data_IF_977952088978
#
_entry.id   IF_977952088978
#
_cell.length_a   1.000
_cell.length_b   1.000
_cell.length_c   1.000
_cell.angle_alpha   90.00
_cell.angle_beta   90.00
_cell.angle_gamma   90.00
#
_symmetry.space_group_name_H-M   'P 1'
#
loop_
_entity.id
_entity.type
_entity.pdbx_description
1 polymer ?
#
# COMPACT_ATOMS: atom_id res chain seq x y z
N UNK A 1 -3.67 -11.29 2.67
CA UNK A 1 -4.77 -10.49 1.96
C UNK A 1 -4.16 -10.12 0.37
N UNK A 2 -4.74 -9.54 -0.81
CA UNK A 2 -4.59 -9.58 -2.26
C UNK A 2 -5.24 -8.43 -2.41
N UNK A 3 -4.56 -7.53 -3.53
CA UNK A 3 -5.34 -6.50 -4.71
C UNK A 3 -5.05 -7.61 -6.05
N UNK A 4 -6.34 -7.28 -6.73
CA UNK A 4 -6.55 -8.35 -7.56
C UNK A 4 -6.61 -6.89 -8.77
N UNK A 5 -6.05 -6.93 -9.87
CA UNK A 5 -6.23 -5.84 -11.27
C UNK A 5 -6.50 -6.76 -12.15
N UNK A 6 -7.85 -6.26 -12.48
CA UNK A 6 -8.55 -7.07 -13.54
C UNK A 6 -8.33 -5.86 -15.01
N UNK A 7 -7.16 -6.30 -15.99
CA UNK A 7 -7.22 -5.02 -17.04
C UNK A 7 -7.39 -6.70 -18.63
N UNK A 8 -7.79 -5.30 -19.71
CA UNK A 8 -8.25 -6.04 -20.67
C UNK A 8 -8.87 -4.56 -21.70
N UNK A 9 -8.90 -5.05 -22.92
CA UNK A 9 -10.02 -4.10 -24.03
C UNK A 9 -11.11 -3.81 -23.36
N UNK A 10 -11.74 -2.48 -23.81
CA UNK A 10 -12.69 -1.99 -23.40
C UNK A 10 -13.84 -3.45 -23.88
N UNK A 11 -14.74 -3.55 -23.39
CA UNK A 11 -15.92 -4.42 -22.98
C UNK A 11 -15.51 -6.11 -23.16
N UNK A 12 -14.07 -6.24 -22.85
CA UNK A 12 -13.15 -7.42 -23.12
C UNK A 12 -14.19 -8.57 -21.93
N UNK A 13 -15.05 -8.57 -21.36
CA UNK A 13 -15.65 -9.64 -20.16
C UNK A 13 -15.34 -9.37 -19.05
N UNK A 14 -14.39 -8.21 -18.27
CA UNK A 14 -14.02 -7.91 -17.22
C UNK A 14 -14.64 -8.21 -16.09
N UNK A 15 -15.64 -7.45 -16.32
CA UNK A 15 -16.89 -7.46 -14.71
C UNK A 15 -17.85 -8.71 -14.89
N UNK A 16 -17.82 -9.23 -15.77
CA UNK A 16 -18.22 -10.82 -15.77
C UNK A 16 -16.94 -12.40 -14.77
N UNK A 17 -16.18 -11.94 -15.70
CA UNK A 17 -14.81 -12.10 -14.69
C UNK A 17 -14.19 -12.11 -13.06
N UNK A 18 -14.69 -11.04 -12.95
CA UNK A 18 -14.64 -10.28 -11.43
C UNK A 18 -15.74 -10.43 -10.59
N UNK A 19 -16.99 -11.07 -11.07
CA UNK A 19 -18.58 -11.69 -10.48
C UNK A 19 -17.65 -13.45 -10.41
N UNK A 20 -17.40 -13.77 -11.44
CA UNK A 20 -17.02 -15.29 -11.50
C UNK A 20 -15.93 -15.78 -10.40
N UNK A 21 -15.59 -14.39 -10.34
CA UNK A 21 -13.97 -14.83 -9.12
C UNK A 21 -14.81 -14.51 -7.71
N UNK A 22 -15.63 -13.83 -7.84
CA UNK A 22 -15.90 -13.69 -6.52
C UNK A 22 -16.82 -14.14 -6.29
N UNK A 23 -17.78 -14.96 -6.75
CA UNK A 23 -18.27 -16.61 -6.75
C UNK A 23 -17.62 -17.49 -6.10
N UNK A 24 -16.34 -17.60 -6.80
CA UNK A 24 -15.55 -18.93 -6.55
C UNK A 24 -14.89 -18.59 -5.43
N UNK A 25 -14.79 -17.57 -4.96
CA UNK A 25 -14.38 -17.01 -3.43
C UNK A 25 -14.82 -17.30 -2.81
N UNK A 26 -16.48 -17.03 -2.52
CA UNK A 26 -17.50 -16.80 -1.68
C UNK A 26 -17.80 -18.81 -1.49
N UNK A 27 -17.35 -19.89 -2.63
CA UNK A 27 -17.61 -20.87 -2.12
C UNK A 27 -16.28 -22.03 -1.48
N UNK A 28 -15.16 -20.92 -0.94
CA UNK A 28 -13.51 -21.52 -0.11
C UNK A 28 -14.29 -21.36 1.18
N UNK A 29 -13.67 -22.28 1.80
CA UNK A 29 -14.06 -22.27 3.30
C UNK A 29 -12.63 -22.28 3.97
N UNK A 30 -11.90 -21.45 4.85
CA UNK A 30 -13.15 -19.91 5.34
C UNK A 30 -13.03 -19.27 4.39
N UNK A 31 -14.40 -18.61 4.13
CA UNK A 31 -15.01 -17.47 3.27
C UNK A 31 -14.28 -16.13 3.47
N UNK A 32 -13.02 -16.02 2.38
CA UNK A 32 -12.39 -14.29 2.61
C UNK A 32 -13.38 -13.91 2.47
N UNK A 33 -13.14 -12.51 3.03
CA UNK A 33 -13.92 -10.72 2.76
C UNK A 33 -13.41 -10.54 1.34
N UNK A 34 -14.36 -10.49 0.70
CA UNK A 34 -13.86 -9.87 -1.37
C UNK A 34 -14.61 -9.05 -1.16
N UNK A 35 -14.16 -7.71 -2.07
CA UNK A 35 -14.74 -6.63 -2.46
C UNK A 35 -14.50 -5.89 -3.94
N UNK A 36 -15.24 -5.83 -4.86
CA UNK A 36 -14.96 -4.68 -6.03
C UNK A 36 -15.33 -3.56 -6.01
N UNK A 37 -14.28 -3.13 -6.61
CA UNK A 37 -14.32 -1.74 -7.13
C UNK A 37 -14.14 -1.64 -8.26
N UNK A 38 -15.49 -0.60 -9.02
CA UNK A 38 -15.71 -0.86 -10.61
C UNK A 38 -16.42 1.16 -10.22
N UNK A 39 -16.37 1.29 -11.94
CA UNK A 39 -17.23 2.66 -11.92
C UNK A 39 -18.36 2.53 -11.34
N UNK A 40 -19.36 1.29 -11.82
CA UNK A 40 -20.63 1.26 -11.19
C UNK A 40 -20.93 1.76 -9.96
N UNK A 41 -20.20 1.60 -9.45
CA UNK A 41 -20.12 2.01 -7.86
C UNK A 41 -20.29 3.23 -7.02
N UNK A 42 -19.58 4.38 -8.14
CA UNK A 42 -19.67 5.67 -8.03
C UNK A 42 -20.92 6.33 -8.93
N UNK A 43 -21.69 5.72 -9.22
CA UNK A 43 -22.88 6.57 -10.62
C UNK A 43 -22.16 7.01 -11.56
N UNK A 44 -20.89 6.90 -12.21
CA UNK A 44 -19.74 7.50 -13.12
C UNK A 44 -20.47 6.51 -14.17
N UNK A 45 -20.84 7.74 -15.27
CA UNK A 45 -20.91 7.03 -16.67
C UNK A 45 -20.30 6.57 -17.62
N UNK A 46 -20.04 5.37 -18.28
CA UNK A 46 -18.77 5.36 -19.33
C UNK A 46 -18.68 6.30 -20.51
N UNK A 47 -19.34 6.91 -21.24
CA UNK A 47 -18.84 7.76 -21.44
C UNK A 47 -18.77 9.57 -21.40
N UNK A 48 -19.25 9.83 -20.02
CA UNK A 48 -19.10 10.79 -19.13
C UNK A 48 -17.39 10.48 -18.80
N UNK A 49 -17.16 9.74 -18.71
CA UNK A 49 -15.58 9.26 -17.24
C UNK A 49 -14.64 9.42 -18.43
N UNK A 50 -14.93 9.14 -19.72
CA UNK A 50 -14.00 8.56 -20.64
C UNK A 50 -14.03 8.97 -22.02
N UNK A 51 -15.00 10.40 -21.50
CA UNK A 51 -15.05 11.67 -22.50
C UNK A 51 -13.67 12.39 -23.23
N UNK A 52 -12.59 12.56 -21.81
CA UNK A 52 -11.64 13.25 -22.42
C UNK A 52 -10.96 12.82 -21.09
N UNK A 53 -9.61 13.26 -21.50
CA UNK A 53 -8.04 13.10 -20.61
C UNK A 53 -8.18 13.58 -18.86
N UNK A 54 -9.32 14.88 -18.79
CA UNK A 54 -9.26 15.06 -17.53
C UNK A 54 -10.10 14.41 -16.88
N UNK A 55 -11.69 14.16 -17.18
CA UNK A 55 -12.42 12.75 -17.19
C UNK A 55 -12.00 12.00 -16.70
N UNK A 56 -11.27 11.38 -17.46
CA UNK A 56 -10.44 9.79 -17.24
C UNK A 56 -9.17 10.10 -16.30
N UNK A 57 -8.93 10.81 -16.08
CA UNK A 57 -7.42 11.23 -15.19
C UNK A 57 -8.70 11.46 -13.27
N UNK A 58 -9.97 11.85 -13.45
CA UNK A 58 -10.81 12.33 -12.14
C UNK A 58 -11.02 10.67 -11.61
N UNK A 59 -11.81 9.92 -12.52
CA UNK A 59 -12.45 8.85 -12.73
C UNK A 59 -11.13 7.96 -11.85
N UNK A 60 -9.87 7.92 -12.85
CA UNK A 60 -9.04 7.62 -12.03
C UNK A 60 -8.76 7.31 -10.49
N UNK A 61 -8.59 8.69 -10.63
CA UNK A 61 -8.08 9.39 -8.69
C UNK A 61 -9.05 8.59 -7.86
N UNK A 62 -10.48 8.84 -8.14
CA UNK A 62 -11.59 8.50 -7.65
C UNK A 62 -11.02 6.57 -7.38
N UNK A 63 -11.15 6.38 -8.14
CA UNK A 63 -11.06 4.73 -8.08
C UNK A 63 -9.84 4.20 -7.40
N UNK A 64 -8.67 4.96 -7.85
CA UNK A 64 -7.23 4.79 -6.96
C UNK A 64 -7.46 5.24 -5.26
N UNK A 65 -7.92 6.20 -5.08
CA UNK A 65 -8.53 6.85 -3.72
C UNK A 65 -9.56 5.22 -2.92
N UNK A 66 -10.47 4.95 -3.90
CA UNK A 66 -11.23 4.09 -3.14
C UNK A 66 -10.38 2.92 -3.01
N UNK A 67 -9.51 2.33 -3.77
CA UNK A 67 -8.33 1.30 -3.82
C UNK A 67 -7.66 1.44 -2.24
N UNK A 68 -7.24 2.38 -2.02
CA UNK A 68 -6.11 2.88 -1.17
C UNK A 68 -6.73 2.68 0.40
N UNK A 69 -8.42 3.13 0.53
CA UNK A 69 -8.89 3.20 1.56
C UNK A 69 -9.21 1.61 2.22
N UNK A 70 -9.48 1.01 0.42
CA UNK A 70 -10.19 -0.33 1.17
C UNK A 70 -9.03 -1.60 1.08
N UNK A 71 -7.73 -1.55 0.62
CA UNK A 71 -7.03 -2.07 1.28
C UNK A 71 -6.86 -2.70 2.74
N UNK A 72 -6.45 -3.73 2.79
CA UNK A 72 -6.39 -4.43 4.46
C UNK A 72 -5.52 -5.41 4.56
N UNK A 73 -4.91 -6.09 5.62
CA UNK A 73 -4.57 -7.39 5.43
C UNK A 73 -5.93 -7.85 5.47
N UNK A 74 -6.67 -7.70 5.84
CA UNK A 74 -7.83 -9.02 6.03
C UNK A 74 -9.06 -8.81 4.91
N UNK A 75 -9.20 -8.25 4.01
CA UNK A 75 -10.20 -8.35 2.78
C UNK A 75 -9.23 -8.70 1.48
N UNK A 76 -9.96 -9.08 0.59
CA UNK A 76 -9.45 -9.13 -0.97
C UNK A 76 -10.18 -8.11 -1.58
N UNK A 77 -9.34 -7.61 -2.77
CA UNK A 77 -10.22 -5.91 -3.40
C UNK A 77 -9.92 -6.44 -4.64
N UNK A 78 -10.71 -6.63 -5.54
CA UNK A 78 -10.81 -6.51 -7.01
C UNK A 78 -11.21 -5.29 -7.44
N UNK A 79 -10.48 -4.70 -8.54
CA UNK A 79 -10.63 -3.83 -9.16
C UNK A 79 -10.97 -4.02 -10.39
N UNK A 80 -11.96 -4.07 -10.88
CA UNK A 80 -13.12 -4.28 -12.20
C UNK A 80 -13.44 -2.85 -12.62
N UNK A 81 -11.81 -2.29 -13.63
CA UNK A 81 -11.70 -1.23 -14.39
C UNK A 81 -11.55 -1.18 -15.74
N UNK A 82 -11.19 -0.89 -16.85
CA UNK A 82 -10.46 -0.55 -17.77
C UNK A 82 -8.99 -1.21 -17.14
N UNK A 83 -8.36 -0.39 -16.76
CA UNK A 83 -6.60 -0.60 -16.02
C UNK A 83 -5.85 -0.68 -17.62
N UNK A 84 -6.22 -0.14 -18.02
CA UNK A 84 -5.53 -0.01 -19.70
C UNK A 84 -3.94 0.66 -19.85
N UNK A 85 -3.53 1.32 -19.41
CA UNK A 85 -2.17 1.61 -19.19
C UNK A 85 -1.43 1.56 -18.46
N UNK A 86 -0.59 0.91 -18.27
CA UNK A 86 0.55 0.65 -17.52
C UNK A 86 0.83 1.44 -16.31
N UNK A 87 1.02 2.44 -16.62
CA UNK A 87 1.14 3.64 -15.34
C UNK A 87 0.16 3.77 -14.28
N UNK A 88 -0.96 3.27 -14.43
CA UNK A 88 -1.92 3.22 -13.74
C UNK A 88 -2.20 1.68 -12.80
N UNK A 89 -2.18 0.68 -13.76
CA UNK A 89 -1.49 -0.38 -13.11
C UNK A 89 0.18 -0.41 -12.35
N UNK A 90 0.56 0.28 -12.72
CA UNK A 90 2.09 0.38 -11.87
C UNK A 90 1.26 1.47 -10.30
N UNK A 91 0.96 2.20 -10.25
CA UNK A 91 -0.28 2.91 -9.45
C UNK A 91 -1.09 2.32 -8.53
N UNK A 92 -1.36 1.04 -8.79
CA UNK A 92 -2.39 0.38 -8.13
C UNK A 92 -1.22 -1.03 -8.06
N UNK A 93 -0.39 -0.81 -8.23
CA UNK A 93 0.61 -2.14 -7.27
C UNK A 93 1.74 -1.08 -6.69
N UNK A 94 1.90 0.19 -6.76
CA UNK A 94 2.49 0.84 -5.22
C UNK A 94 1.62 0.64 -4.21
N UNK A 95 0.58 0.94 -4.01
CA UNK A 95 -0.85 0.74 -3.01
C UNK A 95 -0.92 -0.60 -2.22
N UNK A 96 -0.67 -1.56 -3.51
CA UNK A 96 -0.45 -3.02 -2.81
C UNK A 96 1.07 -3.52 -1.96
N UNK A 97 1.88 -2.74 -2.64
CA UNK A 97 3.32 -3.07 -2.01
C UNK A 97 3.45 -2.12 -0.61
N UNK A 98 3.04 -0.87 -0.56
CA UNK A 98 2.47 0.24 0.46
C UNK A 98 1.97 -1.04 1.84
N UNK A 99 0.61 -1.28 1.67
CA UNK A 99 -0.18 -2.32 2.35
C UNK A 99 0.27 -3.24 2.66
N UNK A 100 1.62 -3.98 1.88
CA UNK A 100 2.22 -5.04 2.28
C UNK A 100 1.40 -6.44 1.78
N UNK A 101 0.69 -6.50 0.94
CA UNK A 101 -0.22 -7.44 0.25
C UNK A 101 0.30 -8.47 -0.76
N UNK A 102 -0.60 -8.63 -1.02
CA UNK A 102 -0.58 -9.89 -2.19
C UNK A 102 -0.79 -9.11 -3.40
N UNK A 103 -0.32 -9.00 -4.70
CA UNK A 103 -0.88 -8.42 -5.92
C UNK A 103 -0.48 -9.62 -7.22
N UNK A 104 -2.05 -9.55 -8.15
CA UNK A 104 -1.69 -10.03 -9.26
C UNK A 104 -2.61 -9.10 -10.31
N UNK A 105 -2.14 -9.48 -11.53
CA UNK A 105 -2.87 -9.17 -12.70
C UNK A 105 -3.75 -10.08 -13.28
N UNK A 106 -4.94 -10.38 -13.72
CA UNK A 106 -5.71 -10.99 -14.47
C UNK A 106 -5.98 -10.53 -15.76
N UNK A 107 -5.88 -11.14 -17.17
CA UNK A 107 -5.89 -10.31 -17.95
C UNK A 107 -6.73 -10.86 -18.93
N UNK A 108 -7.52 -10.05 -19.35
CA UNK A 108 -8.88 -10.48 -20.00
C UNK A 108 -8.30 -10.31 -21.90
N UNK A 109 -7.81 -11.14 -22.39
CA UNK A 109 -7.01 -11.48 -23.77
C UNK A 109 -8.15 -11.51 -24.75
N UNK A 110 -9.36 -10.78 -24.87
CA UNK A 110 -10.59 -10.90 -26.16
C UNK A 110 -9.98 -9.76 -26.67
N UNK A 111 -9.80 -10.51 -28.12
CA UNK A 111 -9.95 -9.56 -29.78
C UNK A 111 -10.88 -8.32 -29.92
N UNK A 112 -10.49 -7.40 -30.42
CA UNK A 112 -10.70 -5.97 -30.62
C UNK A 112 -12.16 -6.28 -30.85
N UNK A 113 -12.13 -7.30 -32.39
CA UNK A 113 -13.68 -7.55 -33.35
C UNK A 113 -14.68 -7.77 -31.94
N UNK A 114 -14.56 -8.71 -30.80
CA UNK A 114 -15.21 -9.29 -30.30
C UNK A 114 -15.51 -8.46 -29.30
N UNK A 115 -14.96 -7.64 -28.78
CA UNK A 115 -14.78 -6.11 -28.22
C UNK A 115 -16.00 -5.73 -28.45
N UNK A 116 -15.79 -5.29 -30.18
CA UNK A 116 -16.97 -4.06 -30.87
C UNK A 116 -18.37 -4.65 -30.43
N UNK A 117 -18.66 -6.16 -31.37
CA UNK A 117 -19.25 -6.43 -31.34
C UNK A 117 -20.06 -6.93 -30.02
N UNK A 118 -19.40 -7.24 -29.20
CA UNK A 118 -20.39 -7.17 -27.62
C UNK A 118 -20.44 -5.65 -27.02
N UNK A 119 -19.88 -4.40 -27.19
CA UNK A 119 -20.25 -3.17 -27.68
C UNK A 119 -21.34 -2.74 -27.61
N UNK A 120 -21.68 -3.22 -29.42
CA UNK A 120 -22.78 -3.19 -29.99
C UNK A 120 -24.34 -3.67 -29.51
N UNK A 121 -23.73 -4.81 -29.27
CA UNK A 121 -25.08 -5.48 -28.70
C UNK A 121 -25.38 -4.90 -27.65
N UNK A 122 -24.39 -4.41 -26.68
CA UNK A 122 -24.97 -3.58 -25.23
C UNK A 122 -26.04 -2.27 -25.44
N UNK A 123 -25.62 -1.39 -26.52
CA UNK A 123 -26.27 -0.45 -26.79
C UNK A 123 -27.41 -0.80 -27.73
N UNK A 124 -27.48 -1.72 -28.27
CA UNK A 124 -29.08 -2.55 -28.85
C UNK A 124 -29.61 -2.70 -27.59
N UNK A 125 -29.06 -3.01 -26.76
CA UNK A 125 -30.23 -3.78 -25.53
C UNK A 125 -30.18 -2.70 -24.32
N UNK A 126 -30.13 -1.43 -25.15
CA UNK A 126 -30.08 -0.28 -23.70
C UNK A 126 -29.18 -0.58 -22.52
N UNK A 127 -28.15 -1.30 -22.56
CA UNK A 127 -27.37 -1.31 -21.40
C UNK A 127 -26.07 -0.30 -21.96
N UNK A 128 -25.44 -0.08 -20.70
CA UNK A 128 -24.56 1.14 -21.11
C UNK A 128 -23.01 0.52 -22.02
N UNK A 129 -23.32 1.30 -22.56
CA UNK A 129 -21.91 0.83 -23.81
C UNK A 129 -21.03 2.04 -24.11
N UNK A 130 -20.16 1.64 -24.56
CA UNK A 130 -19.62 3.19 -25.05
C UNK A 130 -19.79 3.75 -26.59
N UNK A 131 -19.28 4.80 -26.82
CA UNK A 131 -19.47 5.60 -27.87
C UNK A 131 -18.54 5.31 -29.02
N UNK A 132 -19.06 4.52 -29.76
CA UNK A 132 -17.89 4.39 -31.30
C UNK A 132 -16.23 5.05 -31.50
N UNK A 133 -16.36 6.65 -31.13
CA UNK A 133 -15.40 7.29 -31.06
C UNK A 133 -14.34 7.32 -29.59
N UNK A 134 -15.12 6.99 -28.64
CA UNK A 134 -14.64 6.50 -27.42
C UNK A 134 -13.97 4.93 -27.25
N UNK A 135 -14.95 4.27 -27.57
CA UNK A 135 -14.59 2.56 -27.77
C UNK A 135 -13.18 2.98 -28.66
N UNK A 136 -13.03 3.14 -29.74
CA UNK A 136 -12.19 3.21 -30.85
C UNK A 136 -10.64 3.56 -30.01
N UNK A 137 -10.80 4.86 -29.50
CA UNK A 137 -9.64 5.45 -28.43
C UNK A 137 -9.18 4.85 -27.57
N UNK A 138 -9.91 4.10 -27.15
CA UNK A 138 -9.43 3.13 -25.61
C UNK A 138 -9.10 1.89 -26.38
N UNK A 139 -9.11 1.58 -27.54
CA UNK A 139 -8.83 0.16 -28.34
C UNK A 139 -7.27 0.45 -28.49
N UNK A 140 -7.17 1.95 -29.00
CA UNK A 140 -5.97 1.89 -29.79
C UNK A 140 -4.87 2.58 -28.58
N UNK A 141 -5.53 3.15 -27.03
CA UNK A 141 -4.55 3.35 -26.24
C UNK A 141 -4.51 1.87 -24.95
N UNK A 142 -4.76 1.07 -25.45
CA UNK A 142 -5.11 -0.28 -24.40
C UNK A 142 -3.28 -0.69 -24.69
N UNK A 143 -2.28 -0.89 -23.28
CA UNK A 143 -0.96 -1.26 -23.08
C UNK A 143 -1.53 -2.69 -22.61
N UNK A 144 -0.90 -3.94 -23.78
CA UNK A 144 -0.69 -4.66 -22.77
C UNK A 144 -0.38 -5.17 -21.59
N UNK A 145 -0.32 -5.85 -20.62
CA UNK A 145 0.45 -6.50 -19.63
C UNK A 145 1.66 -7.28 -19.76
N UNK A 146 2.83 -6.90 -19.51
CA UNK A 146 4.09 -7.45 -19.95
C UNK A 146 4.73 -7.97 -18.50
N UNK A 147 4.60 -9.48 -19.33
CA UNK A 147 5.27 -10.43 -18.74
C UNK A 147 6.65 -10.47 -17.85
N UNK A 148 7.34 -9.69 -18.50
CA UNK A 148 9.06 -9.12 -17.72
C UNK A 148 9.05 -8.48 -16.77
N UNK A 149 7.92 -7.78 -16.93
CA UNK A 149 7.67 -6.91 -15.16
C UNK A 149 7.23 -7.29 -14.34
N UNK A 150 7.61 -7.61 -13.38
CA UNK A 150 6.92 -8.79 -12.17
C UNK A 150 5.89 -8.01 -12.08
N UNK A 151 5.85 -6.46 -11.48
CA UNK A 151 4.43 -6.18 -11.39
C UNK A 151 3.28 -6.14 -12.23
N UNK A 152 3.94 -5.91 -13.54
CA UNK A 152 2.61 -6.43 -14.50
C UNK A 152 2.14 -7.64 -15.43
N UNK A 153 3.20 -8.50 -14.59
CA UNK A 153 2.71 -9.97 -15.36
C UNK A 153 1.51 -10.00 -15.16
N UNK A 154 0.60 -10.75 -16.70
CA UNK A 154 -0.64 -11.09 -16.66
C UNK A 154 -0.51 -12.53 -15.60
N UNK A 155 -0.44 -12.96 -14.40
CA UNK A 155 -0.78 -14.15 -13.78
C UNK A 155 -1.70 -15.00 -14.08
N UNK A 156 -2.65 -14.53 -14.41
CA UNK A 156 -3.92 -15.07 -14.54
C UNK A 156 -4.71 -14.64 -16.07
N UNK A 157 -4.41 -15.40 -17.76
CA UNK A 157 -5.36 -14.92 -18.73
C UNK A 157 -6.33 -15.67 -19.14
N UNK A 158 -7.30 -15.17 -19.40
CA UNK A 158 -8.30 -15.72 -19.60
C UNK A 158 -8.90 -15.23 -20.88
N UNK A 159 -9.06 -15.79 -22.11
CA UNK A 159 -10.04 -15.68 -23.18
C UNK A 159 -11.23 -15.66 -23.16
N UNK A 160 -12.07 -14.89 -22.67
CA UNK A 160 -13.42 -14.98 -22.59
C UNK A 160 -14.44 -15.38 -23.92
N UNK A 161 -13.93 -14.75 -25.02
CA UNK A 161 -14.56 -15.22 -26.63
C UNK A 161 -14.75 -16.48 -27.06
N UNK A 162 -13.70 -16.95 -26.57
CA UNK A 162 -13.65 -18.58 -26.81
C UNK A 162 -13.71 -19.78 -25.56
N UNK A 163 -13.71 -19.53 -24.09
CA UNK A 163 -13.26 -20.51 -23.82
C UNK A 163 -14.75 -20.19 -22.85
N UNK A 164 -15.56 -19.08 -22.72
CA UNK A 164 -16.58 -18.45 -22.19
C UNK A 164 -16.18 -18.13 -20.25
N UNK A 165 -16.81 -17.89 -19.56
CA UNK A 165 -16.72 -17.06 -18.41
C UNK A 165 -17.39 -18.30 -17.21
N UNK A 166 -16.64 -19.34 -16.52
CA UNK A 166 -17.09 -19.94 -15.64
C UNK A 166 -16.36 -20.42 -14.44
N UNK A 167 -17.16 -20.63 -13.36
CA UNK A 167 -16.55 -20.85 -12.12
C UNK A 167 -15.58 -21.97 -12.14
N UNK A 168 -15.65 -23.09 -12.59
CA UNK A 168 -14.92 -24.29 -13.25
C UNK A 168 -13.40 -23.69 -13.69
N UNK A 169 -13.44 -22.86 -14.39
CA UNK A 169 -12.30 -22.39 -15.52
C UNK A 169 -11.32 -23.14 -14.66
N UNK A 170 -10.18 -23.38 -15.41
CA UNK A 170 -8.61 -23.72 -14.15
C UNK A 170 -8.07 -22.45 -14.02
N UNK A 171 -8.07 -21.40 -15.18
CA UNK A 171 -7.42 -20.37 -14.46
C UNK A 171 -8.24 -19.39 -12.95
N UNK A 172 -9.36 -19.53 -13.02
CA UNK A 172 -10.69 -19.05 -12.00
C UNK A 172 -9.63 -19.68 -10.57
N UNK A 173 -9.53 -21.44 -10.72
CA UNK A 173 -9.70 -22.32 -9.84
C UNK A 173 -7.83 -22.03 -9.63
N UNK A 174 -6.81 -21.40 -10.10
CA UNK A 174 -5.56 -20.79 -9.69
C UNK A 174 -6.04 -19.94 -9.23
N UNK A 175 -6.56 -19.02 -10.17
CA UNK A 175 -6.65 -17.46 -8.77
C UNK A 175 -6.90 -17.56 -8.14
N UNK A 176 -7.93 -18.69 -7.39
CA UNK A 176 -8.91 -18.77 -6.11
C UNK A 176 -7.22 -19.36 -5.28
N UNK A 177 -7.10 -20.61 -5.48
CA UNK A 177 -5.90 -21.12 -4.71
C UNK A 177 -4.70 -19.71 -4.72
N UNK A 178 -4.49 -19.38 -5.47
CA UNK A 178 -3.10 -17.79 -5.24
C UNK A 178 -3.61 -17.20 -4.07
N UNK A 179 -4.96 -16.68 -4.34
CA UNK A 179 -5.72 -15.63 -3.22
C UNK A 179 -5.94 -15.71 -1.91
N UNK A 180 -5.91 -17.43 -1.74
CA UNK A 180 -6.47 -18.51 -0.94
C UNK A 180 -5.59 -18.47 0.38
N UNK A 181 -4.60 -19.44 -0.32
CA UNK A 181 -3.31 -20.36 -0.21
C UNK A 181 -2.30 -19.43 1.07
N UNK A 182 -2.57 -19.94 2.12
CA UNK A 182 -1.64 -19.24 3.25
C UNK A 182 0.24 -18.91 2.96
N UNK A 183 0.37 -18.06 3.10
CA UNK A 183 1.61 -18.17 2.88
C UNK A 183 2.94 -18.15 4.13
N UNK A 184 3.27 -19.79 3.35
CA UNK A 184 4.20 -19.90 4.37
C UNK A 184 6.09 -19.92 3.83
N UNK A 185 6.61 -20.05 4.84
CA UNK A 185 8.18 -19.37 4.38
C UNK A 185 9.07 -20.11 3.67
N UNK A 186 8.14 -21.40 3.58
CA UNK A 186 9.64 -21.55 2.57
C UNK A 186 8.87 -21.85 1.21
N UNK A 187 7.40 -21.19 0.36
CA UNK A 187 7.26 -21.07 -0.83
C UNK A 187 7.60 -19.55 -1.29
N UNK A 188 8.91 -20.13 -2.30
CA UNK A 188 9.52 -18.48 -2.98
C UNK A 188 8.84 -18.12 -3.99
N UNK A 189 7.38 -18.62 -4.87
CA UNK A 189 6.59 -17.86 -5.70
C UNK A 189 5.44 -16.95 -4.71
N UNK A 190 5.08 -17.12 -3.86
CA UNK A 190 3.97 -16.01 -3.76
C UNK A 190 4.08 -15.42 -2.52
N UNK A 191 5.32 -14.31 -3.20
CA UNK A 191 5.48 -13.18 -2.56
C UNK A 191 4.32 -12.08 -2.51
N UNK A 192 4.06 -11.71 -0.77
CA UNK A 192 3.30 -10.69 -0.02
C UNK A 192 4.55 -9.57 -0.39
N UNK A 193 4.15 -8.29 -1.15
CA UNK A 193 5.07 -7.73 -1.28
C UNK A 193 5.21 -6.97 0.24
N UNK A 194 6.46 -6.15 0.12
CA UNK A 194 7.15 -5.89 1.46
C UNK A 194 7.77 -4.79 1.07
N UNK A 195 6.85 -3.30 1.87
CA UNK A 195 6.82 -2.02 2.14
C UNK A 195 7.89 -1.73 2.01
N UNK A 196 9.04 -0.89 0.60
CA UNK A 196 9.97 -0.12 1.05
C UNK A 196 9.84 1.44 1.13
N UNK A 197 10.82 1.78 1.87
CA UNK A 197 10.95 3.40 2.11
C UNK A 197 10.15 4.37 1.37
N UNK A 198 10.46 4.25 -0.01
CA UNK A 198 9.76 5.02 -1.02
C UNK A 198 8.22 5.02 -1.30
N UNK A 199 7.63 3.74 -0.38
CA UNK A 199 6.28 3.19 -0.97
C UNK A 199 5.92 3.72 0.40
N UNK A 200 6.26 3.60 1.84
CA UNK A 200 5.87 3.95 3.18
C UNK A 200 5.32 4.81 3.04
N UNK A 201 3.76 5.23 3.38
CA UNK A 201 3.22 6.45 3.57
C UNK A 201 3.50 7.17 5.14
N UNK A 202 4.02 7.99 5.27
CA UNK A 202 4.22 8.43 6.53
C UNK A 202 2.72 8.08 7.54
N UNK A 203 3.41 7.12 8.33
CA UNK A 203 2.58 7.13 9.52
C UNK A 203 2.21 8.29 10.38
N UNK A 204 1.25 8.79 10.04
CA UNK A 204 0.58 9.60 11.29
C UNK A 204 0.58 8.88 12.27
N UNK A 205 1.92 10.10 13.30
CA UNK A 205 2.69 9.66 14.35
C UNK A 205 1.18 9.89 15.04
N UNK A 206 0.54 8.87 16.52
CA UNK A 206 -0.55 9.78 17.04
C UNK A 206 0.27 10.73 17.53
N UNK A 207 -0.77 11.44 17.62
CA UNK A 207 -0.42 13.57 17.96
C UNK A 207 0.00 12.82 19.46
N UNK A 208 -0.06 11.97 20.34
CA UNK A 208 0.53 11.57 21.61
C UNK A 208 1.78 11.40 21.91
N UNK A 209 2.32 10.20 20.61
CA UNK A 209 3.71 9.78 21.01
C UNK A 209 5.04 10.39 20.35
N UNK A 210 4.46 11.76 19.54
CA UNK A 210 5.96 13.40 19.70
C UNK A 210 5.64 13.66 20.79
N UNK A 211 4.10 14.18 21.91
CA UNK A 211 4.57 14.80 23.02
C UNK A 211 4.99 14.14 24.20
N UNK A 212 4.51 12.90 24.11
CA UNK A 212 5.47 11.98 25.14
C UNK A 212 6.81 11.91 25.28
N UNK A 213 7.40 11.99 23.97
CA UNK A 213 8.69 12.03 23.58
C UNK A 213 9.23 13.02 23.76
N UNK A 214 9.01 14.29 23.20
CA UNK A 214 9.29 15.43 23.68
C UNK A 214 9.60 15.70 25.03
N UNK A 215 8.27 15.52 26.17
CA UNK A 215 7.93 15.29 27.17
C UNK A 215 9.15 14.20 28.53
N UNK A 216 9.48 13.22 28.06
CA UNK A 216 10.51 12.23 28.10
C UNK A 216 11.60 12.68 28.19
N UNK A 217 12.09 13.10 26.97
CA UNK A 217 13.26 13.61 26.86
C UNK A 217 13.61 14.72 27.70
N UNK A 218 12.60 16.00 27.64
CA UNK A 218 13.07 17.41 28.62
C UNK A 218 13.14 16.85 30.02
N UNK A 219 12.32 16.03 30.71
CA UNK A 219 12.77 15.16 31.88
C UNK A 219 13.96 14.74 32.31
N UNK A 220 14.60 14.24 31.19
CA UNK A 220 15.85 13.53 31.57
C UNK A 220 16.78 14.61 31.23
N UNK A 221 16.53 15.66 30.42
CA UNK A 221 17.75 16.73 30.16
C UNK A 221 17.45 17.66 31.75
N UNK A 222 16.26 17.90 32.31
CA UNK A 222 16.01 18.54 33.63
C UNK A 222 17.05 17.25 34.84
N UNK A 223 16.77 16.29 34.53
CA UNK A 223 17.55 15.66 35.86
C UNK A 223 19.40 15.64 35.84
N UNK A 224 19.97 15.63 34.53
CA UNK A 224 21.43 16.02 34.12
C UNK A 224 21.77 17.38 34.74
N UNK A 225 20.61 18.24 34.43
CA UNK A 225 21.48 19.50 34.81
C UNK A 225 21.04 19.75 36.46
N UNK A 226 20.40 19.01 36.84
CA UNK A 226 19.75 19.19 38.34
C UNK A 226 21.16 18.05 38.39
N UNK A 227 21.36 16.97 38.68
CA UNK A 227 22.75 16.48 38.95
C UNK A 227 24.15 17.33 38.82
N UNK A 228 24.24 17.79 37.42
CA UNK A 228 25.68 18.66 37.37
C UNK A 228 25.71 19.97 38.69
N UNK A 229 24.29 19.94 38.83
CA UNK A 229 24.36 21.82 39.64
C UNK A 229 25.06 21.25 41.20
N UNK A 230 24.07 19.86 42.06
CA UNK A 230 24.33 19.45 43.08
C UNK A 230 25.99 18.71 43.32
N UNK A 231 26.75 18.33 41.79
CA UNK A 231 27.43 17.82 41.71
C UNK A 231 29.14 19.25 42.00
N UNK A 232 28.84 20.21 42.55
CA UNK A 232 29.13 21.62 42.76
C UNK A 232 30.44 21.63 43.91
N UNK A 233 30.82 20.49 44.44
CA UNK A 233 31.99 20.04 45.58
C UNK A 233 32.27 18.85 45.20
N UNK A 234 32.49 17.76 44.27
CA UNK A 234 33.37 16.67 44.29
C UNK A 234 33.92 16.22 43.20
N UNK A 235 34.52 15.28 42.87
CA UNK A 235 35.44 15.09 41.80
C UNK A 235 34.94 14.66 40.88
N UNK A 236 34.53 14.97 39.56
CA UNK A 236 33.77 14.72 38.51
C UNK A 236 34.01 13.19 38.42
N UNK A 237 34.09 12.52 38.76
CA UNK A 237 34.14 10.84 37.74
C UNK A 237 33.19 10.24 38.36
N UNK A 238 32.41 9.99 37.50
CA UNK A 238 31.17 9.35 36.84
C UNK A 238 30.20 9.82 38.10
N UNK A 239 28.91 10.82 37.14
CA UNK A 239 27.88 10.41 37.78
C UNK A 239 26.84 9.65 36.98
N UNK A 240 26.84 8.36 37.24
CA UNK A 240 25.81 7.49 36.81
C UNK A 240 23.92 7.91 37.45
N UNK A 241 23.41 8.57 36.55
CA UNK A 241 22.28 9.03 36.65
C UNK A 241 21.08 8.71 35.61
N UNK A 242 20.36 7.72 35.84
CA UNK A 242 19.40 7.26 35.02
C UNK A 242 19.57 6.33 33.94
N UNK A 243 21.25 5.90 34.41
CA UNK A 243 22.18 4.61 33.31
C UNK A 243 22.44 5.60 32.77
N UNK A 244 22.59 6.85 32.55
CA UNK A 244 23.67 7.44 31.43
C UNK A 244 25.11 7.91 32.29
N UNK A 245 26.09 7.56 31.96
CA UNK A 245 27.30 8.28 32.11
C UNK A 245 27.95 9.00 31.62
N UNK A 246 28.16 10.08 31.87
CA UNK A 246 28.81 11.51 31.76
C UNK A 246 29.96 11.47 32.10
N UNK A 247 31.03 11.46 31.58
CA UNK A 247 32.58 11.76 31.47
C UNK A 247 32.96 12.69 31.54
N UNK A 248 32.04 13.62 31.30
CA UNK A 248 32.72 15.30 31.16
C UNK A 248 31.67 16.18 31.25
N UNK A 249 31.43 17.53 31.90
CA UNK A 249 30.49 18.43 32.31
C UNK A 249 29.93 19.11 30.64
N UNK A 250 28.65 18.25 30.51
CA UNK A 250 27.64 18.88 29.49
C UNK A 250 26.99 19.84 29.75
N UNK A 251 27.33 20.93 28.73
CA UNK A 251 26.51 22.25 28.61
C UNK A 251 25.11 22.03 28.61
N UNK A 252 23.65 22.51 28.96
CA UNK A 252 22.62 22.89 28.51
C UNK A 252 22.59 23.20 26.98
N UNK A 253 23.04 24.04 26.38
CA UNK A 253 23.04 24.05 24.54
C UNK A 253 23.58 23.14 24.11
N UNK A 254 24.44 22.01 24.68
CA UNK A 254 24.66 20.86 24.12
C UNK A 254 23.58 19.63 24.23
N UNK A 255 22.97 19.87 25.16
CA UNK A 255 21.91 18.55 25.66
C UNK A 255 20.47 18.93 24.57
N UNK A 256 20.08 20.48 24.63
CA UNK A 256 19.36 20.78 23.78
C UNK A 256 19.77 20.18 22.05
N UNK A 257 21.12 20.62 21.77
CA UNK A 257 21.22 20.24 20.41
C UNK A 257 21.14 18.84 20.06
N UNK A 258 21.41 18.06 21.05
CA UNK A 258 21.47 16.58 21.19
C UNK A 258 19.95 15.75 21.13
N UNK A 259 18.98 16.42 21.92
CA UNK A 259 18.08 16.36 21.81
C UNK A 259 17.16 16.61 20.61
N UNK A 260 17.60 17.91 20.22
CA UNK A 260 16.81 18.14 18.52
C UNK A 260 17.40 16.79 17.83
N UNK A 261 18.72 16.58 17.60
CA UNK A 261 19.05 15.69 16.22
C UNK A 261 18.36 13.98 16.86
N UNK A 262 18.21 13.72 18.24
CA UNK A 262 17.41 12.37 18.74
C UNK A 262 16.17 12.82 18.19
N UNK A 263 15.39 13.76 18.05
CA UNK A 263 13.96 13.74 17.76
C UNK A 263 13.76 13.53 16.48
N UNK A 264 14.65 14.41 16.07
CA UNK A 264 14.74 14.47 14.02
C UNK A 264 15.00 12.90 13.66
N UNK A 265 16.25 12.37 14.12
CA UNK A 265 15.96 10.67 14.02
C UNK A 265 15.48 9.81 14.09
N UNK A 266 14.40 10.01 15.74
CA UNK A 266 13.47 9.07 15.80
C UNK A 266 12.44 9.60 14.80
N UNK A 267 11.94 10.69 14.39
CA UNK A 267 11.11 11.14 13.74
C UNK A 267 11.18 10.53 11.96
N UNK A 268 12.37 10.48 11.71
CA UNK A 268 12.67 10.35 10.74
C UNK A 268 12.60 8.67 10.19
N UNK A 269 13.03 7.66 11.84
CA UNK A 269 13.86 6.19 11.66
C UNK A 269 11.73 5.59 11.90
N UNK A 270 10.35 5.88 11.74
CA UNK A 270 9.56 6.14 11.59
C UNK A 270 9.18 5.47 9.87
N UNK A 271 10.60 5.74 9.29
CA UNK A 271 10.10 5.08 7.58
C UNK A 271 10.93 3.74 6.99
N UNK A 272 11.61 3.59 8.25
CA UNK A 272 12.66 2.47 7.74
C UNK A 272 13.37 1.66 9.15
N UNK A 273 13.18 2.12 10.71
CA UNK A 273 13.51 1.18 11.44
C UNK A 273 12.37 0.71 13.02
N UNK A 274 13.01 1.04 13.69
CA UNK A 274 12.35 0.44 14.78
C UNK A 274 11.20 1.45 15.31
N UNK A 275 9.86 0.70 15.37
CA UNK A 275 8.84 1.79 15.33
C UNK A 275 9.11 3.04 16.76
N UNK A 276 8.76 4.23 16.82
CA UNK A 276 9.08 4.91 17.88
C UNK A 276 8.48 4.83 19.15
N UNK A 277 9.23 4.67 20.33
CA UNK A 277 9.05 4.56 21.51
C UNK A 277 6.96 4.82 21.63
N UNK A 278 5.92 3.53 22.00
CA UNK A 278 4.56 3.70 22.52
C UNK A 278 4.92 4.26 23.61
N UNK A 279 5.42 4.37 24.75
CA UNK A 279 5.61 4.86 25.99
C UNK A 279 6.77 5.90 26.52
N UNK A 280 6.35 6.65 27.76
CA UNK A 280 7.18 7.54 28.01
C UNK A 280 8.62 6.99 28.05
N UNK A 281 8.64 5.77 29.03
CA UNK A 281 9.64 5.10 29.69
C UNK A 281 10.57 4.27 28.36
N UNK A 282 9.76 3.90 27.40
CA UNK A 282 10.62 3.65 26.18
C UNK A 282 11.78 4.74 25.80
N UNK A 283 10.73 5.83 25.67
CA UNK A 283 11.45 7.20 25.07
C UNK A 283 12.74 7.71 25.85
N UNK A 284 12.53 7.51 27.37
CA UNK A 284 13.68 7.84 28.07
C UNK A 284 14.56 7.12 27.95
N UNK A 285 14.21 5.60 28.10
CA UNK A 285 15.71 4.76 27.73
C UNK A 285 16.41 4.86 26.31
N UNK A 286 15.86 5.11 25.35
CA UNK A 286 16.23 5.35 23.92
C UNK A 286 16.96 6.84 23.66
N UNK A 287 16.39 7.57 24.72
CA UNK A 287 17.01 8.88 24.67
C UNK A 287 18.48 8.50 25.50
N UNK A 288 18.39 7.67 26.57
CA UNK A 288 19.54 7.81 27.71
C UNK A 288 20.51 7.22 26.88
N UNK A 289 20.39 5.62 26.03
CA UNK A 289 20.95 5.32 25.46
C UNK A 289 21.88 5.69 23.71
N UNK A 290 20.94 7.30 23.26
CA UNK A 290 21.37 8.04 22.40
C UNK A 290 23.25 8.75 23.36
N UNK A 291 22.14 8.99 24.62
CA UNK A 291 23.37 9.98 25.41
C UNK A 291 24.67 9.28 25.65
N UNK A 292 24.65 8.22 25.77
CA UNK A 292 25.70 7.17 26.05
C UNK A 292 26.72 6.91 24.95
N UNK A 293 26.01 6.88 23.61
CA UNK A 293 26.95 6.91 22.43
C UNK A 293 27.06 8.17 22.61
N UNK A 294 26.76 8.99 22.25
CA UNK A 294 27.53 10.55 21.71
C UNK A 294 28.14 10.89 22.49
N UNK A 295 27.73 10.99 24.56
CA UNK A 295 28.98 11.21 25.09
C UNK A 295 30.15 10.26 26.06
N UNK A 296 29.25 9.38 25.65
CA UNK A 296 30.09 7.91 26.48
C UNK A 296 31.54 7.54 25.90
N UNK A 297 31.42 7.83 24.57
CA UNK A 297 32.84 7.05 23.98
C UNK A 297 33.75 8.12 23.87
N UNK A 298 34.41 9.14 24.59
CA UNK A 298 34.99 10.48 24.14
C UNK A 298 36.19 10.20 25.63
#
# INVERSE_FOLDING_TARGET
MALVVICGQPCSGKSTVARCLVCALEAVEPKPRVRIIDESSFHLGRNQSYADMTAEKNLRGVLRSEVDRSLSKDNIIIVDSLNNIKGYRYELWCLARAAGIRYCVLYCDTGENYCREWNNKRGENEESSFDTKIFDDLVKRFERPDRRNRWDCPLFELVPSREGVEQSSPVIADAVSYLTRKVDSRTRDIRVLQPTIATQNVRATEANSLYELDKATQEVINAIVEAQSQALGGSLNKVSIAHVNIERRVGLPELISLRRTFIKLTGQTSLSGRPPPSDAESAKRMFVDYLNREIGTS
#
